data_IF_156893456345
#
_entry.id   IF_156893456345
#
_cell.length_a   1.000
_cell.length_b   1.000
_cell.length_c   1.000
_cell.angle_alpha   90.00
_cell.angle_beta   90.00
_cell.angle_gamma   90.00
#
_symmetry.space_group_name_H-M   'P 1'
#
loop_
_entity.id
_entity.type
_entity.pdbx_description
1 polymer ?
#
# COMPACT_ATOMS: atom_id res chain seq x y z
N UNK A 1 -44.68 -3.10 2.85
CA UNK A 1 -45.74 -3.01 4.32
C UNK A 1 -44.38 -1.92 5.24
N UNK A 2 -44.98 -1.79 6.18
CA UNK A 2 -44.27 -0.86 7.42
C UNK A 2 -42.85 -0.87 7.76
N UNK A 3 -42.86 -2.51 8.29
CA UNK A 3 -41.34 -2.74 8.22
C UNK A 3 -40.79 -2.61 7.23
N UNK A 4 -40.76 -2.68 6.25
CA UNK A 4 -39.73 -2.91 4.72
C UNK A 4 -39.37 -0.83 4.63
N UNK A 5 -40.27 -0.10 4.88
CA UNK A 5 -40.15 1.29 5.50
C UNK A 5 -39.16 1.83 6.69
N UNK A 6 -39.48 0.75 7.53
CA UNK A 6 -38.52 1.14 8.73
C UNK A 6 -37.40 0.85 8.28
N UNK A 7 -36.97 -0.25 7.92
CA UNK A 7 -35.45 -1.00 7.63
C UNK A 7 -35.04 0.13 6.74
N UNK A 8 -35.73 0.90 5.14
CA UNK A 8 -35.72 1.60 4.24
C UNK A 8 -34.75 2.66 4.79
N UNK A 9 -35.54 2.95 6.06
CA UNK A 9 -35.07 4.90 6.46
C UNK A 9 -34.20 4.55 7.69
N UNK A 10 -34.00 3.37 8.29
CA UNK A 10 -32.67 3.14 9.06
C UNK A 10 -31.84 2.81 8.11
N UNK A 11 -31.59 2.43 6.91
CA UNK A 11 -30.45 2.11 6.36
C UNK A 11 -29.96 3.30 5.53
N UNK A 12 -31.06 4.17 5.33
CA UNK A 12 -30.37 5.97 4.81
C UNK A 12 -29.96 6.52 5.89
N UNK A 13 -30.53 6.36 7.05
CA UNK A 13 -30.04 7.53 8.38
C UNK A 13 -28.52 6.93 8.74
N UNK A 14 -28.43 5.84 8.65
CA UNK A 14 -26.79 5.15 8.70
C UNK A 14 -26.10 5.61 7.74
N UNK A 15 -26.50 5.44 6.46
CA UNK A 15 -25.60 6.01 5.35
C UNK A 15 -25.45 7.87 5.18
N UNK A 16 -26.42 8.32 5.25
CA UNK A 16 -26.37 9.65 5.92
C UNK A 16 -25.10 10.28 6.93
N UNK A 17 -25.43 9.19 8.19
CA UNK A 17 -24.36 9.55 9.26
C UNK A 17 -22.80 9.14 8.71
N UNK A 18 -22.35 8.16 7.83
CA UNK A 18 -21.17 7.75 7.36
C UNK A 18 -21.02 8.51 6.75
N UNK A 19 -21.37 8.98 5.29
CA UNK A 19 -20.86 9.85 5.03
C UNK A 19 -20.74 11.40 5.19
N UNK A 20 -21.39 12.16 6.13
CA UNK A 20 -20.87 13.15 7.45
C UNK A 20 -19.88 12.73 8.02
N UNK A 21 -19.68 11.59 8.55
CA UNK A 21 -18.44 10.89 9.42
C UNK A 21 -17.13 11.04 8.79
N UNK A 22 -17.00 10.89 7.22
CA UNK A 22 -16.15 10.31 6.52
C UNK A 22 -15.67 12.08 5.93
N UNK A 23 -16.82 13.00 5.25
CA UNK A 23 -16.25 14.71 4.90
C UNK A 23 -16.02 15.36 6.45
N UNK A 24 -16.26 15.05 7.67
CA UNK A 24 -15.42 15.94 8.60
C UNK A 24 -14.22 15.82 8.95
N UNK A 25 -14.06 14.06 8.33
CA UNK A 25 -12.25 13.47 8.85
C UNK A 25 -11.68 13.88 7.27
N UNK A 26 -12.24 13.83 6.52
CA UNK A 26 -11.92 14.72 5.25
C UNK A 26 -10.74 16.15 5.39
N UNK A 27 -12.38 17.01 5.54
CA UNK A 27 -12.05 18.59 6.03
C UNK A 27 -10.89 18.47 7.34
N UNK A 28 -10.83 17.93 8.47
CA UNK A 28 -9.70 18.00 9.27
C UNK A 28 -8.61 17.81 9.01
N UNK A 29 -8.34 16.62 7.88
CA UNK A 29 -6.83 16.45 7.18
C UNK A 29 -6.72 17.40 6.31
N UNK A 30 -7.62 18.29 5.50
CA UNK A 30 -7.03 19.12 5.08
C UNK A 30 -6.88 20.86 5.76
N UNK A 31 -7.19 20.36 6.89
CA UNK A 31 -7.23 21.72 7.26
C UNK A 31 -5.69 21.51 8.37
N UNK A 32 -5.56 20.24 8.71
CA UNK A 32 -4.05 20.14 8.98
C UNK A 32 -3.01 19.80 8.14
N UNK A 33 -3.37 19.71 6.75
CA UNK A 33 -1.90 20.08 5.73
C UNK A 33 -2.35 21.44 5.40
N UNK A 34 -3.11 22.44 5.54
CA UNK A 34 -2.93 23.87 5.29
C UNK A 34 -2.58 24.42 6.27
N UNK A 35 -2.60 24.61 7.42
CA UNK A 35 -1.74 25.00 8.79
C UNK A 35 -0.51 24.18 9.28
N UNK A 36 0.09 22.41 9.03
CA UNK A 36 1.09 22.28 9.19
C UNK A 36 2.21 21.87 8.01
N UNK A 37 1.65 22.12 6.77
CA UNK A 37 1.70 21.43 5.47
C UNK A 37 1.93 19.88 5.39
N UNK A 38 1.04 19.24 6.73
CA UNK A 38 0.84 17.74 6.77
C UNK A 38 -0.35 17.10 7.86
N UNK A 39 -0.56 16.24 7.58
CA UNK A 39 -1.16 15.18 9.00
C UNK A 39 -0.62 14.00 8.98
N UNK A 40 -1.07 13.69 10.43
CA UNK A 40 -0.74 12.09 10.31
C UNK A 40 -1.78 11.54 10.59
N UNK A 41 -1.73 10.26 9.57
CA UNK A 41 -3.34 10.12 9.55
C UNK A 41 -3.29 8.39 9.52
N UNK A 42 -4.21 7.66 9.46
CA UNK A 42 -4.07 6.03 9.60
C UNK A 42 -4.55 5.61 7.70
N UNK A 43 -3.94 4.86 7.59
CA UNK A 43 -3.93 4.00 6.42
C UNK A 43 -5.42 3.81 6.19
N UNK A 44 -6.51 3.60 6.87
CA UNK A 44 -7.71 3.18 7.11
C UNK A 44 -8.79 4.16 6.98
N UNK A 45 -7.80 6.01 7.11
CA UNK A 45 -8.80 6.98 7.12
C UNK A 45 -8.62 7.70 5.68
N UNK A 46 -7.45 7.25 5.19
CA UNK A 46 -6.85 7.09 3.49
C UNK A 46 -7.63 6.48 2.43
N UNK A 47 -7.87 5.03 3.03
CA UNK A 47 -8.98 3.94 1.94
C UNK A 47 -9.87 4.31 1.59
N UNK A 48 -10.21 4.22 -0.14
CA UNK A 48 -11.37 4.20 -0.05
C UNK A 48 -11.85 2.82 -0.07
N UNK A 49 -11.25 1.96 -0.14
CA UNK A 49 -11.96 0.30 0.10
C UNK A 49 -10.40 -0.31 0.21
N UNK A 50 -10.86 -1.72 1.55
CA UNK A 50 -9.32 -2.38 1.56
C UNK A 50 -10.16 -3.81 1.58
N UNK A 51 -9.84 -4.90 1.20
CA UNK A 51 -9.90 -5.98 0.75
C UNK A 51 -8.65 -7.02 0.78
N UNK A 52 -8.62 -8.26 1.16
CA UNK A 52 -8.13 -9.34 0.95
C UNK A 52 -8.44 -9.75 -0.85
N UNK A 53 -6.87 -10.83 -1.13
CA UNK A 53 -7.14 -11.02 -2.60
C UNK A 53 -7.66 -12.45 -2.50
N UNK A 54 -7.42 -13.30 -3.94
CA UNK A 54 -7.89 -14.50 -3.92
C UNK A 54 -7.04 -15.73 -3.54
N UNK A 55 -7.36 -16.78 -3.82
CA UNK A 55 -6.28 -17.77 -2.71
C UNK A 55 -6.35 -18.18 -4.85
N UNK A 56 -4.81 -18.00 -5.04
CA UNK A 56 -4.02 -18.57 -6.40
C UNK A 56 -2.74 -19.32 -5.55
N UNK A 57 -2.46 -20.79 -6.01
CA UNK A 57 -1.64 -21.56 -5.83
C UNK A 57 -0.80 -21.72 -6.84
N UNK A 58 0.49 -22.28 -6.27
CA UNK A 58 1.74 -22.42 -7.17
C UNK A 58 1.43 -23.10 -8.19
N UNK A 59 0.46 -23.93 -8.43
CA UNK A 59 0.02 -25.11 -9.59
C UNK A 59 -0.65 -24.01 -10.59
N UNK A 60 -1.50 -23.02 -10.29
CA UNK A 60 -2.72 -22.35 -10.98
C UNK A 60 -1.74 -21.15 -11.87
N UNK A 61 -0.27 -20.71 -11.94
CA UNK A 61 0.63 -19.58 -12.33
C UNK A 61 0.95 -20.51 -13.42
N UNK A 62 0.75 -19.45 -14.68
CA UNK A 62 1.27 -20.00 -15.87
C UNK A 62 1.85 -18.76 -16.31
N UNK A 63 1.95 -19.27 -18.04
CA UNK A 63 2.99 -17.54 -19.01
C UNK A 63 2.09 -17.53 -19.49
N UNK A 64 0.73 -17.64 -19.65
CA UNK A 64 -0.08 -16.49 -20.55
C UNK A 64 -1.36 -16.59 -19.54
N UNK A 65 -2.78 -15.87 -19.58
CA UNK A 65 -3.61 -15.61 -19.45
C UNK A 65 -3.43 -14.17 -18.53
N UNK A 66 -4.66 -13.99 -17.57
CA UNK A 66 -4.50 -13.00 -16.73
C UNK A 66 -3.64 -12.60 -16.02
N UNK A 67 -2.92 -11.27 -16.06
CA UNK A 67 -1.91 -11.06 -14.92
C UNK A 67 -2.31 -11.38 -13.15
N UNK A 68 -1.60 -11.73 -12.64
CA UNK A 68 -1.79 -11.87 -10.96
C UNK A 68 -0.25 -11.36 -10.54
N UNK A 69 -0.39 -11.55 -9.19
CA UNK A 69 0.76 -10.99 -8.46
C UNK A 69 0.40 -11.88 -7.35
N UNK A 70 1.10 -13.03 -6.58
CA UNK A 70 1.19 -13.55 -5.20
C UNK A 70 2.18 -12.89 -4.38
N UNK A 71 1.83 -12.95 -3.22
CA UNK A 71 2.59 -12.33 -1.63
C UNK A 71 4.35 -12.72 -2.03
N UNK A 72 4.57 -14.08 -2.26
CA UNK A 72 6.14 -13.86 -2.61
C UNK A 72 6.86 -12.97 -3.48
N UNK A 73 6.31 -12.91 -4.60
CA UNK A 73 6.83 -11.96 -5.67
C UNK A 73 7.34 -10.65 -4.70
N UNK A 74 5.76 -9.97 -4.00
CA UNK A 74 6.26 -8.96 -3.27
C UNK A 74 7.85 -8.92 -2.54
N UNK A 75 8.02 -10.21 -2.29
CA UNK A 75 8.96 -10.12 -1.52
C UNK A 75 10.71 -10.15 -1.92
N UNK A 76 10.76 -10.69 -3.56
CA UNK A 76 11.52 -11.28 -4.04
C UNK A 76 11.60 -10.69 -5.88
N UNK A 77 10.61 -9.94 -6.29
CA UNK A 77 10.72 -9.63 -7.75
C UNK A 77 10.38 -8.29 -7.37
N UNK A 78 9.35 -7.36 -6.72
CA UNK A 78 8.80 -6.13 -7.06
C UNK A 78 9.82 -4.91 -5.88
N UNK A 79 10.25 -4.02 -6.65
CA UNK A 79 10.07 -2.84 -5.62
C UNK A 79 9.47 -2.04 -4.89
N UNK A 80 9.73 -1.01 -4.71
CA UNK A 80 8.93 -0.07 -3.80
C UNK A 80 7.43 0.41 -4.79
N UNK A 81 7.42 0.01 -6.56
CA UNK A 81 6.51 0.11 -7.10
C UNK A 81 6.77 -0.65 -8.36
N UNK A 82 6.04 -1.20 -8.80
CA UNK A 82 5.99 -1.67 -10.25
C UNK A 82 4.98 -1.89 -11.22
N UNK A 83 4.98 -1.80 -12.91
CA UNK A 83 4.46 -1.53 -13.49
C UNK A 83 3.79 -2.67 -14.40
N UNK A 84 4.18 -4.06 -14.32
CA UNK A 84 4.30 -5.04 -15.11
C UNK A 84 4.02 -6.91 -13.98
N UNK A 85 3.06 -6.94 -14.05
CA UNK A 85 3.15 -8.41 -13.42
C UNK A 85 4.02 -9.13 -13.98
N UNK A 86 4.56 -10.10 -13.50
CA UNK A 86 5.62 -11.48 -13.78
C UNK A 86 4.66 -12.92 -14.19
N UNK A 87 3.62 -12.60 -13.63
CA UNK A 87 3.21 -14.49 -13.23
C UNK A 87 1.83 -13.92 -14.06
N UNK A 88 0.90 -14.73 -14.25
CA UNK A 88 -0.25 -15.03 -15.18
C UNK A 88 -1.13 -16.25 -14.62
N UNK A 89 -2.29 -16.23 -15.01
CA UNK A 89 -3.21 -17.97 -14.38
C UNK A 89 -4.71 -17.73 -15.33
N UNK A 90 -4.98 -18.35 -15.43
CA UNK A 90 -6.23 -19.18 -16.14
C UNK A 90 -7.43 -18.38 -14.71
N UNK A 91 -8.13 -17.10 -15.60
CA UNK A 91 -9.69 -16.68 -14.64
C UNK A 91 -10.57 -17.68 -14.17
N UNK A 92 -10.63 -18.76 -15.02
CA UNK A 92 -11.88 -19.94 -15.20
C UNK A 92 -11.41 -20.82 -13.82
N UNK A 93 -9.98 -20.96 -13.08
CA UNK A 93 -9.35 -21.74 -11.81
C UNK A 93 -9.61 -20.69 -10.52
N UNK A 94 -10.19 -19.80 -10.65
CA UNK A 94 -9.97 -18.87 -9.60
C UNK A 94 -11.11 -18.46 -8.48
N UNK A 95 -12.10 -18.86 -7.93
CA UNK A 95 -13.23 -18.78 -6.82
C UNK A 95 -12.95 -17.27 -6.66
N UNK A 96 -13.93 -16.59 -6.44
CA UNK A 96 -14.31 -15.15 -5.87
C UNK A 96 -12.98 -14.17 -6.23
N UNK A 97 -12.48 -13.86 -7.80
CA UNK A 97 -11.32 -13.11 -8.35
C UNK A 97 -11.43 -11.78 -7.63
N UNK A 98 -9.84 -11.53 -7.05
CA UNK A 98 -10.42 -10.09 -7.03
C UNK A 98 -9.05 -9.11 -7.30
N UNK A 99 -9.43 -8.06 -7.95
CA UNK A 99 -8.83 -7.08 -8.98
C UNK A 99 -7.83 -6.50 -7.81
N UNK A 100 -7.10 -5.76 -8.65
CA UNK A 100 -6.02 -4.56 -8.26
C UNK A 100 -5.95 -3.63 -9.49
N UNK A 101 -5.18 -2.90 -9.93
CA UNK A 101 -5.40 -1.66 -10.91
C UNK A 101 -4.39 -0.75 -10.30
N UNK A 102 -4.46 0.27 -11.58
CA UNK A 102 -3.20 1.38 -11.57
C UNK A 102 -3.96 2.11 -10.54
N UNK A 103 -2.40 2.37 -9.41
CA UNK A 103 -2.46 3.65 -8.06
C UNK A 103 -2.65 2.36 -7.12
N UNK A 104 -3.42 0.97 -6.64
CA UNK A 104 -3.51 0.22 -5.52
C UNK A 104 -2.35 0.16 -5.14
N UNK A 105 -2.38 0.07 -3.70
CA UNK A 105 -0.94 -0.37 -2.76
C UNK A 105 -1.35 -1.76 -2.42
N UNK A 106 -0.22 -2.64 -2.56
CA UNK A 106 -0.62 -4.47 -2.32
C UNK A 106 0.44 -4.39 -1.33
N UNK A 107 0.46 -5.79 -0.05
CA UNK A 107 0.69 -5.60 1.20
C UNK A 107 0.70 -7.22 1.03
N UNK A 108 2.36 -7.82 1.49
CA UNK A 108 2.22 -9.42 1.24
C UNK A 108 1.90 -9.51 3.19
N UNK A 109 0.64 -9.54 3.30
CA UNK A 109 0.60 -10.36 4.89
C UNK A 109 0.60 -11.71 5.26
N UNK A 110 1.75 -12.69 4.94
CA UNK A 110 2.20 -13.88 5.18
C UNK A 110 3.49 -13.58 5.03
N UNK A 111 4.86 -14.02 5.61
CA UNK A 111 6.18 -13.88 5.48
C UNK A 111 6.85 -14.62 6.71
N UNK A 112 8.14 -14.74 6.60
CA UNK A 112 9.15 -15.60 7.14
C UNK A 112 9.41 -14.80 8.39
N UNK A 113 9.69 -13.59 8.44
CA UNK A 113 10.38 -12.54 9.16
C UNK A 113 9.35 -11.49 9.61
N UNK A 114 9.52 -11.25 10.99
CA UNK A 114 8.69 -10.01 11.24
C UNK A 114 9.37 -8.94 11.26
N UNK A 115 10.39 -8.63 10.08
CA UNK A 115 11.11 -7.55 10.49
C UNK A 115 11.02 -7.08 9.08
N UNK A 116 10.00 -8.32 8.01
CA UNK A 116 9.68 -7.91 6.86
C UNK A 116 8.30 -7.81 6.34
N UNK A 117 7.31 -8.36 7.53
CA UNK A 117 5.67 -8.48 7.25
C UNK A 117 5.04 -7.18 6.83
N UNK A 118 4.38 -7.28 6.04
CA UNK A 118 3.55 -6.47 5.31
C UNK A 118 4.50 -5.45 4.25
N UNK A 119 5.28 -6.33 3.88
CA UNK A 119 5.94 -5.52 2.91
C UNK A 119 4.79 -5.15 1.43
N UNK A 120 5.36 -4.21 1.33
CA UNK A 120 4.38 -3.09 0.32
C UNK A 120 4.75 -2.49 -1.19
N UNK A 121 4.01 -2.55 -1.88
CA UNK A 121 4.65 -2.17 -2.84
C UNK A 121 3.31 -1.55 -3.90
N UNK A 122 3.65 -0.37 -4.58
CA UNK A 122 2.39 0.44 -5.40
C UNK A 122 2.45 -0.36 -6.80
N UNK A 123 1.23 -0.35 -7.46
CA UNK A 123 1.38 -1.05 -8.90
C UNK A 123 0.70 0.33 -9.25
N UNK A 124 1.47 0.65 -10.44
CA UNK A 124 1.43 2.04 -11.67
C UNK A 124 1.52 1.51 -12.94
N UNK A 125 0.95 0.00 -13.24
CA UNK A 125 0.58 -0.40 -14.63
C UNK A 125 -0.95 0.17 -14.92
N UNK A 126 -1.28 -0.32 -16.21
CA UNK A 126 -2.25 -0.04 -16.60
C UNK A 126 -3.55 -1.45 -16.88
N UNK A 127 -2.78 -2.60 -16.73
CA UNK A 127 -4.04 -3.47 -16.81
C UNK A 127 -4.40 -3.77 -15.32
N UNK A 128 -5.89 -4.42 -15.71
CA UNK A 128 -6.63 -4.83 -14.29
C UNK A 128 -5.80 -5.97 -13.95
N UNK A 129 -5.54 -6.51 -13.07
CA UNK A 129 -4.45 -7.83 -12.67
C UNK A 129 -5.14 -8.76 -11.13
N UNK A 130 -4.82 -10.10 -10.92
CA UNK A 130 -5.19 -10.78 -9.86
C UNK A 130 -4.51 -10.15 -8.80
N UNK A 131 -5.31 -10.14 -7.93
CA UNK A 131 -4.43 -10.09 -6.39
C UNK A 131 -4.57 -11.42 -5.15
N UNK A 132 -3.46 -12.28 -4.95
CA UNK A 132 -3.06 -13.55 -4.47
C UNK A 132 -3.70 -13.62 -3.24
N UNK A 133 -3.99 -14.93 -2.45
CA UNK A 133 -5.09 -14.87 -1.38
C UNK A 133 -4.01 -14.24 -0.16
N UNK A 134 -2.81 -14.21 -0.21
CA UNK A 134 -2.29 -13.56 1.11
C UNK A 134 -1.39 -12.31 0.64
N UNK A 135 -2.48 -11.28 0.09
CA UNK A 135 -2.25 -9.99 -0.21
C UNK A 135 -3.20 -8.94 0.23
N UNK A 136 -3.07 -8.25 0.43
CA UNK A 136 -4.30 -7.04 1.00
C UNK A 136 -4.10 -5.70 -0.03
N UNK A 137 -5.04 -5.56 -0.69
CA UNK A 137 -5.13 -4.67 -1.27
C UNK A 137 -5.80 -3.24 -0.88
N UNK A 138 -4.96 -2.12 -0.95
CA UNK A 138 -5.99 -0.72 -0.94
C UNK A 138 -5.78 -0.04 -1.48
N UNK A 139 -7.33 0.94 -1.90
CA UNK A 139 -7.51 1.49 -3.00
C UNK A 139 -7.68 3.20 -2.35
N UNK A 140 -7.08 4.09 -2.63
CA UNK A 140 -6.86 5.16 -2.45
C UNK A 140 -7.04 6.16 -3.25
N UNK A 141 -7.08 7.36 -3.30
CA UNK A 141 -7.10 8.90 -3.95
C UNK A 141 -5.75 9.38 -3.75
N UNK A 142 -4.75 9.00 -3.29
CA UNK A 142 -3.61 9.79 -3.33
C UNK A 142 -2.44 9.24 -4.30
N UNK A 143 -1.39 9.83 -4.06
CA UNK A 143 0.03 9.59 -5.37
C UNK A 143 -0.44 7.89 -4.63
N UNK A 144 0.01 6.42 -5.38
CA UNK A 144 0.61 5.74 -5.20
C UNK A 144 2.40 5.47 -4.75
N UNK A 145 2.57 6.21 -5.46
CA UNK A 145 4.23 5.78 -5.59
C UNK A 145 5.19 6.63 -3.91
N UNK A 146 4.30 7.92 -3.73
CA UNK A 146 4.32 8.54 -2.65
C UNK A 146 4.17 7.44 -1.28
N UNK A 147 2.88 6.93 -1.39
CA UNK A 147 2.38 5.98 -0.08
C UNK A 147 3.22 5.17 -0.05
N UNK A 148 3.67 4.12 -1.32
CA UNK A 148 4.56 3.22 -0.95
C UNK A 148 6.29 3.25 -0.47
N UNK A 149 6.37 4.89 -1.10
CA UNK A 149 7.73 5.40 -0.20
C UNK A 149 7.85 5.72 1.22
N UNK A 150 6.46 6.11 1.55
CA UNK A 150 6.40 6.91 2.82
C UNK A 150 5.98 5.49 3.56
N UNK A 151 5.44 3.95 3.15
CA UNK A 151 5.13 2.94 3.56
C UNK A 151 6.65 1.79 3.91
N UNK A 152 7.26 2.53 3.15
CA UNK A 152 9.21 1.69 3.03
C UNK A 152 9.97 2.73 4.19
N UNK A 153 9.37 3.76 4.68
CA UNK A 153 10.29 3.89 5.77
C UNK A 153 10.39 3.41 7.36
N UNK A 154 11.06 3.48 7.39
CA UNK A 154 11.91 2.10 8.65
C UNK A 154 10.88 2.79 9.89
N UNK A 155 9.97 3.88 9.99
CA UNK A 155 8.96 3.72 11.32
C UNK A 155 7.45 3.36 10.74
N UNK A 156 7.35 3.37 9.29
CA UNK A 156 6.31 2.68 8.49
C UNK A 156 6.45 1.10 9.01
N UNK A 157 7.68 0.44 8.40
CA UNK A 157 8.00 -0.94 8.57
C UNK A 157 8.11 -1.41 10.88
N UNK A 158 8.52 -0.70 11.67
CA UNK A 158 8.09 -1.07 12.83
C UNK A 158 6.79 -1.02 13.23
N UNK A 159 5.84 -0.33 12.58
CA UNK A 159 4.50 -0.36 12.74
C UNK A 159 3.67 -1.66 12.23
N UNK A 160 4.33 -1.97 11.20
CA UNK A 160 3.86 -3.23 10.47
C UNK A 160 4.26 -4.51 10.93
N UNK A 161 5.72 -4.49 11.75
CA UNK A 161 6.41 -5.76 11.99
C UNK A 161 5.62 -5.94 13.80
N UNK A 162 4.81 -5.45 14.08
CA UNK A 162 3.43 -5.67 14.81
C UNK A 162 2.51 -7.29 14.84
N UNK A 163 3.13 -8.06 13.56
CA UNK A 163 2.38 -9.04 13.27
C UNK A 163 2.24 -10.26 13.95
N UNK A 164 1.91 -11.12 14.36
CA UNK A 164 1.49 -12.57 14.81
C UNK A 164 2.39 -13.09 14.93
N UNK A 165 2.98 -13.86 14.92
CA UNK A 165 4.08 -14.95 14.82
C UNK A 165 2.89 -16.47 15.27
N UNK A 166 2.76 -17.25 14.23
CA UNK A 166 2.09 -18.17 14.19
C UNK A 166 3.07 -19.47 13.42
N UNK A 167 3.49 -20.28 15.01
CA UNK A 167 4.38 -21.18 14.00
C UNK A 167 5.45 -20.71 13.42
N UNK A 168 5.93 -21.06 12.19
CA UNK A 168 7.27 -20.60 11.84
C UNK A 168 6.50 -19.47 10.61
N UNK A 169 5.86 -19.06 10.53
CA UNK A 169 4.87 -18.08 9.88
C UNK A 169 4.41 -16.82 10.42
N UNK A 170 4.99 -15.69 10.50
CA UNK A 170 4.61 -14.59 10.57
C UNK A 170 3.11 -13.80 9.56
N UNK A 171 1.87 -13.54 10.14
CA UNK A 171 0.96 -13.18 10.00
C UNK A 171 0.24 -11.85 9.98
N UNK A 172 0.13 -10.89 8.68
CA UNK A 172 -0.59 -9.61 9.30
C UNK A 172 -2.04 -9.54 8.97
N UNK A 173 -3.00 -8.13 9.09
CA UNK A 173 -4.41 -8.55 9.17
C UNK A 173 -4.62 -7.00 8.47
N UNK A 174 -5.87 -7.25 7.72
CA UNK A 174 -6.89 -5.62 7.46
C UNK A 174 -6.63 -5.02 8.18
N UNK A 175 -7.64 -5.17 10.16
CA UNK A 175 -7.18 -3.76 10.52
C UNK A 175 -5.97 -3.76 10.88
N UNK A 176 -5.05 -4.40 10.78
CA UNK A 176 -3.29 -4.18 11.43
C UNK A 176 -2.87 -3.43 10.13
N UNK A 177 -2.93 -3.07 9.05
CA UNK A 177 -2.80 -2.70 7.48
C UNK A 177 -3.37 -0.96 8.01
N UNK A 178 -5.06 -0.97 8.45
CA UNK A 178 -5.97 0.31 8.23
C UNK A 178 -4.82 1.08 9.52
N UNK A 179 -4.31 0.32 10.41
CA UNK A 179 -4.36 0.86 12.04
C UNK A 179 -2.51 1.52 11.45
N UNK A 180 -1.70 1.38 10.34
CA UNK A 180 -0.77 2.11 10.16
C UNK A 180 -0.69 3.83 9.92
N UNK A 181 0.40 4.03 10.64
CA UNK A 181 -0.02 6.09 10.28
C UNK A 181 1.31 6.27 9.32
N UNK A 182 0.75 7.58 8.88
CA UNK A 182 2.16 8.31 7.76
C UNK A 182 1.69 9.36 7.49
N UNK A 183 2.61 10.46 7.64
CA UNK A 183 2.57 11.89 7.27
C UNK A 183 1.66 11.79 6.01
N UNK A 184 0.90 12.53 5.82
CA UNK A 184 0.03 12.51 3.91
C UNK A 184 0.02 14.47 3.87
N UNK A 185 0.99 14.81 2.76
CA UNK A 185 1.04 16.16 2.61
C UNK A 185 0.36 16.42 1.59
N UNK A 186 -0.38 17.46 1.27
CA UNK A 186 -0.98 17.84 -0.15
C UNK A 186 -0.32 16.93 -1.43
N UNK A 187 -1.41 16.55 -2.26
CA UNK A 187 -0.91 15.76 -3.65
C UNK A 187 0.05 16.65 -4.04
N UNK A 188 -0.02 17.99 -4.65
CA UNK A 188 1.36 18.66 -4.77
C UNK A 188 2.78 18.05 -4.28
N UNK A 189 2.45 18.56 -2.83
CA UNK A 189 4.13 17.86 -2.51
C UNK A 189 4.27 16.81 -2.72
N UNK A 190 3.12 15.95 -2.85
CA UNK A 190 3.00 14.28 -2.63
C UNK A 190 4.20 14.12 -4.00
N UNK A 191 4.03 14.86 -5.23
CA UNK A 191 4.10 14.74 -6.24
C UNK A 191 5.76 15.13 -6.61
N UNK A 192 5.88 16.47 -5.91
CA UNK A 192 6.99 17.12 -5.50
C UNK A 192 8.38 15.79 -4.79
N UNK A 193 8.10 15.23 -3.97
CA UNK A 193 8.55 13.81 -3.17
C UNK A 193 9.10 12.72 -4.04
N UNK A 194 7.80 12.80 -4.46
CA UNK A 194 7.77 11.75 -5.51
C UNK A 194 9.35 11.79 -7.01
N UNK A 195 8.88 12.67 -7.76
CA UNK A 195 9.69 13.28 -8.18
C UNK A 195 11.17 13.19 -8.31
N UNK A 196 11.65 13.74 -6.31
CA UNK A 196 12.90 13.69 -5.96
C UNK A 196 13.27 12.20 -5.65
N UNK A 197 12.16 11.34 -5.23
CA UNK A 197 12.72 9.96 -4.54
C UNK A 197 13.15 8.92 -5.93
N UNK A 198 12.36 9.45 -6.92
CA UNK A 198 12.41 8.44 -8.19
C UNK A 198 13.57 9.19 -8.74
N UNK A 199 14.45 10.22 -9.30
CA UNK A 199 15.94 10.30 -9.45
C UNK A 199 17.03 10.25 -8.60
N UNK A 200 16.45 9.81 -7.59
CA UNK A 200 17.22 8.85 -6.40
C UNK A 200 17.58 7.49 -6.72
N UNK A 201 15.92 6.70 -7.09
CA UNK A 201 16.34 5.59 -7.41
C UNK A 201 16.46 5.37 -8.52
N UNK A 202 16.66 6.05 -10.00
CA UNK A 202 17.29 6.01 -11.17
C UNK A 202 19.01 6.21 -10.78
N UNK A 203 19.28 6.77 -10.36
CA UNK A 203 20.57 7.18 -9.97
C UNK A 203 20.92 5.78 -9.58
N UNK A 204 20.73 5.54 -8.32
CA UNK A 204 21.39 3.93 -7.27
C UNK A 204 20.93 3.13 -8.59
N UNK A 205 20.13 2.73 -9.47
CA UNK A 205 19.92 1.58 -10.38
C UNK A 205 20.68 1.78 -11.45
N UNK A 206 21.07 3.16 -12.19
CA UNK A 206 22.26 3.43 -13.28
C UNK A 206 23.43 2.97 -12.72
N UNK A 207 23.78 2.99 -11.45
CA UNK A 207 25.57 3.00 -10.86
C UNK A 207 25.32 1.40 -10.79
N UNK A 208 24.35 0.41 -10.50
CA UNK A 208 24.67 -0.63 -10.44
C UNK A 208 25.20 -1.47 -11.24
N UNK A 209 26.22 -1.41 -12.40
CA UNK A 209 26.68 -2.16 -13.25
C UNK A 209 28.47 -1.94 -12.72
N UNK A 210 28.80 -1.29 -11.99
CA UNK A 210 30.01 -0.57 -11.73
C UNK A 210 31.09 -0.90 -10.44
N UNK A 211 30.36 -0.67 -9.19
CA UNK A 211 31.27 -0.80 -8.02
C UNK A 211 30.18 -0.95 -6.74
N UNK A 212 30.87 -2.25 -6.32
CA UNK A 212 29.26 -2.66 -5.21
C UNK A 212 29.69 -2.20 -3.85
N UNK A 213 30.77 -1.53 -3.05
CA UNK A 213 31.12 -0.53 -2.19
C UNK A 213 30.14 1.23 -2.70
N UNK A 214 30.46 1.38 -3.23
CA UNK A 214 29.88 2.57 -3.90
C UNK A 214 28.43 2.25 -3.63
N UNK A 215 27.49 1.42 -4.33
CA UNK A 215 26.25 1.13 -4.57
C UNK A 215 25.64 0.96 -3.07
N UNK A 216 26.33 0.06 -2.09
CA UNK A 216 25.87 0.17 -0.55
C UNK A 216 25.78 1.52 0.05
N UNK A 217 27.18 2.26 -0.67
CA UNK A 217 27.45 3.92 0.59
C UNK A 217 25.91 4.49 -0.26
N UNK A 218 25.59 4.40 -1.39
CA UNK A 218 24.65 5.04 -2.28
C UNK A 218 23.08 4.95 -1.51
N UNK A 219 22.75 3.27 -1.65
CA UNK A 219 21.76 3.45 -1.28
C UNK A 219 21.47 3.30 0.19
N UNK A 220 22.18 3.56 1.57
CA UNK A 220 22.39 3.87 2.56
C UNK A 220 22.22 5.88 2.47
N UNK A 221 23.00 6.56 1.86
CA UNK A 221 22.42 7.41 2.12
C UNK A 221 21.15 7.59 1.06
N UNK A 222 20.35 6.88 0.24
CA UNK A 222 19.03 7.26 -0.16
C UNK A 222 18.11 6.97 0.32
N UNK A 223 18.45 6.02 1.55
CA UNK A 223 17.68 5.58 3.00
C UNK A 223 17.43 6.83 3.75
N UNK A 224 18.53 7.39 4.25
CA UNK A 224 18.79 8.70 5.19
C UNK A 224 17.91 9.36 4.30
N UNK A 225 18.06 10.11 2.57
CA UNK A 225 17.25 11.23 2.34
C UNK A 225 15.95 10.91 1.91
N UNK A 226 15.45 9.56 2.03
CA UNK A 226 14.26 9.01 2.00
C UNK A 226 13.04 9.09 3.67
N UNK A 227 13.96 8.70 4.27
CA UNK A 227 13.53 8.69 5.77
C UNK A 227 13.81 10.34 6.28
N UNK A 228 14.59 11.52 5.94
CA UNK A 228 14.25 12.77 6.31
C UNK A 228 13.44 13.18 5.47
N UNK A 229 13.23 13.27 3.91
CA UNK A 229 12.22 13.81 3.49
C UNK A 229 10.62 13.62 3.43
N UNK A 230 10.49 12.65 4.38
CA UNK A 230 9.56 11.86 4.64
C UNK A 230 9.13 11.72 6.08
N UNK A 231 9.96 12.19 7.02
CA UNK A 231 10.33 12.91 8.45
C UNK A 231 9.44 14.41 8.41
N UNK A 232 8.28 14.46 9.04
CA UNK A 232 7.56 15.74 9.08
C UNK A 232 7.89 16.39 10.56
N UNK A 233 8.46 17.24 11.44
CA UNK A 233 8.53 17.97 12.36
C UNK A 233 7.50 16.74 13.62
N UNK A 234 7.09 16.81 14.27
CA UNK A 234 6.05 16.78 15.38
C UNK A 234 5.76 17.91 15.81
N UNK A 235 4.41 18.19 15.42
CA UNK A 235 3.78 19.55 16.46
C UNK A 235 3.09 19.20 17.53
N UNK A 236 4.17 20.08 18.48
CA UNK A 236 3.98 19.68 19.88
C UNK A 236 3.18 20.70 20.63
#
# INVERSE_FOLDING_TARGET
TEQNRTEQNRTEQNRTEQNRTEQNRTDEIKLLQYVFGYAVVQLGDVATKIYRGSGITREQVTTDGISCVRYGEIYTTYGVWFDKCKSHTQISEIANPKYFEHGDILFAITGERVEDIAKSTAYVGNEKCLAGGDIVVLKHNQNPKYLAYALSTHNAQKQKSKGKIKSKVVHSSVPAISEITIPLPPLSEQERIVKILDRFDSLCNDISSGLPAEIEARKKQYEYYRDKLLSFPHCS
#
